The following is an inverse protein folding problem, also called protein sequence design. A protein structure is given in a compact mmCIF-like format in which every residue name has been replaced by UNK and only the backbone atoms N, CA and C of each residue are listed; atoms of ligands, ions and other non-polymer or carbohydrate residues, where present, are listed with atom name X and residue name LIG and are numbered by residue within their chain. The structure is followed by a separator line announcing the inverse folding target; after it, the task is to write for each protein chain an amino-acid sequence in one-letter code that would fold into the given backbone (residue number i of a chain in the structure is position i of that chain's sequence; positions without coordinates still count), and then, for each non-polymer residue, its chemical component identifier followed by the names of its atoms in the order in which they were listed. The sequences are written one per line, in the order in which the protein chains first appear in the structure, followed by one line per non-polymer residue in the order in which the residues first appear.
data_IF_002572829244
#
_entry.id   IF_002572829244
#
_cell.length_a   1.000
_cell.length_b   1.000
_cell.length_c   1.000
_cell.angle_alpha   90.00
_cell.angle_beta   90.00
_cell.angle_gamma   90.00
#
_symmetry.space_group_name_H-M   'P 1'
#
loop_
_entity.id
_entity.type
_entity.pdbx_description
1 polymer ?
#
# COMPACT_ATOMS: atom_id res chain seq x y z
N UNK A 1 -12.39 17.47 0.88
CA UNK A 1 -11.10 16.91 0.89
C UNK A 1 -10.12 16.97 -0.49
N UNK A 2 -9.65 17.51 -1.06
CA UNK A 2 -9.05 16.93 -2.55
C UNK A 2 -8.38 15.88 -2.72
N UNK A 3 -8.94 14.25 -2.89
CA UNK A 3 -7.84 14.21 -3.55
C UNK A 3 -6.39 13.66 -4.02
N UNK A 4 -5.71 14.57 -3.57
CA UNK A 4 -4.20 15.00 -4.35
C UNK A 4 -3.61 13.58 -4.26
N UNK A 5 -2.79 13.67 -5.61
CA UNK A 5 -2.59 12.16 -6.07
C UNK A 5 -1.26 12.63 -5.68
N UNK A 6 -0.43 11.73 -4.90
CA UNK A 6 1.10 11.93 -5.46
C UNK A 6 1.97 10.55 -6.36
N UNK A 7 2.10 11.71 -7.38
CA UNK A 7 2.74 10.44 -8.37
C UNK A 7 4.26 9.80 -8.05
N UNK A 8 4.29 8.80 -7.94
CA UNK A 8 5.34 7.78 -7.39
C UNK A 8 6.29 7.28 -8.22
N UNK A 9 7.48 8.05 -8.35
CA UNK A 9 8.78 7.83 -8.75
C UNK A 9 9.38 6.71 -8.97
N UNK A 10 8.88 5.29 -9.71
CA UNK A 10 9.54 3.86 -9.20
C UNK A 10 10.38 3.64 -10.73
N UNK A 11 11.67 2.81 -10.67
CA UNK A 11 12.45 3.19 -11.89
C UNK A 11 11.73 1.83 -12.27
N UNK A 12 11.02 0.91 -11.90
CA UNK A 12 10.39 -0.28 -12.50
C UNK A 12 8.97 -0.32 -12.07
N UNK A 13 7.82 -0.94 -12.40
CA UNK A 13 6.51 -1.15 -11.67
C UNK A 13 6.59 -2.87 -11.02
N UNK A 14 6.75 -2.46 -9.27
CA UNK A 14 6.68 -3.51 -8.74
C UNK A 14 5.78 -5.05 -9.08
N UNK A 15 6.36 -5.82 -9.46
CA UNK A 15 5.79 -7.21 -9.83
C UNK A 15 5.05 -8.03 -8.04
N UNK A 16 5.43 -7.84 -6.90
CA UNK A 16 4.96 -7.79 -5.92
C UNK A 16 4.88 -6.73 -4.91
N UNK A 17 3.85 -6.50 -4.22
CA UNK A 17 3.32 -5.42 -3.06
C UNK A 17 3.64 -6.04 -1.54
N UNK A 18 4.39 -5.42 -0.47
CA UNK A 18 4.07 -5.74 0.62
C UNK A 18 3.51 -4.91 1.17
N UNK A 19 2.43 -4.68 1.47
CA UNK A 19 1.85 -3.69 2.54
C UNK A 19 1.68 -4.27 4.41
N UNK A 20 2.34 -3.09 5.24
CA UNK A 20 2.80 -3.34 6.50
C UNK A 20 2.12 -2.42 7.38
N UNK A 21 0.77 -2.90 7.87
CA UNK A 21 0.19 -1.93 8.93
C UNK A 21 1.10 -1.79 10.32
N UNK A 22 1.15 -0.50 10.72
CA UNK A 22 1.55 -0.84 12.48
C UNK A 22 0.35 0.17 13.00
N UNK A 23 -0.29 -0.60 12.99
CA UNK A 23 -1.36 0.07 13.86
C UNK A 23 -1.45 0.82 15.38
N UNK A 24 -0.68 0.99 15.88
CA UNK A 24 -0.08 1.54 17.47
C UNK A 24 0.61 2.39 16.73
N UNK A 25 1.24 2.22 16.00
CA UNK A 25 2.11 3.58 15.12
C UNK A 25 1.42 4.74 14.33
N UNK A 26 -0.08 4.18 13.95
CA UNK A 26 -0.86 4.62 13.17
C UNK A 26 -0.44 4.86 12.04
N UNK A 27 0.49 4.04 10.93
CA UNK A 27 0.99 4.16 10.33
C UNK A 27 0.93 2.73 8.64
N UNK A 28 0.44 3.41 7.53
CA UNK A 28 0.83 2.05 6.50
C UNK A 28 1.50 2.58 5.38
N UNK A 29 2.38 1.52 5.22
CA UNK A 29 3.69 1.60 4.72
C UNK A 29 3.60 0.23 3.58
N UNK A 30 3.93 0.73 2.40
CA UNK A 30 3.87 -0.55 0.84
C UNK A 30 5.58 -0.50 0.26
N UNK A 31 6.21 -1.44 0.36
CA UNK A 31 7.39 -1.65 0.19
C UNK A 31 7.12 -2.66 -1.73
N UNK A 32 8.33 -2.26 -1.96
CA UNK A 32 8.72 -3.68 -3.10
C UNK A 32 9.32 -4.76 -2.19
N UNK A 33 8.18 -6.07 -2.69
CA UNK A 33 8.73 -7.16 -1.76
C UNK A 33 9.64 -7.67 -2.63
N UNK A 34 10.04 -7.99 -3.50
CA UNK A 34 11.42 -8.27 -4.10
C UNK A 34 12.71 -7.48 -3.91
N UNK A 35 12.22 -6.40 -4.00
CA UNK A 35 13.84 -5.34 -3.69
C UNK A 35 13.84 -4.63 -2.26
N UNK A 36 13.22 -5.85 -1.62
CA UNK A 36 12.65 -4.33 -0.44
C UNK A 36 13.00 -3.96 0.39
N UNK A 37 12.85 -2.84 -0.86
CA UNK A 37 12.92 -1.11 -0.64
C UNK A 37 11.55 -0.57 -0.52
N UNK A 38 11.53 1.10 0.45
CA UNK A 38 10.54 1.47 0.49
C UNK A 38 9.49 1.94 -1.00
N UNK A 39 8.59 1.81 -0.95
CA UNK A 39 7.61 2.52 -2.04
C UNK A 39 7.24 3.73 -1.95
N UNK A 40 6.39 3.86 -0.56
CA UNK A 40 6.13 4.95 0.03
C UNK A 40 5.05 4.55 1.16
N UNK A 41 5.24 5.63 2.29
CA UNK A 41 4.70 5.26 3.73
C UNK A 41 3.46 6.67 3.94
N UNK A 42 2.33 6.67 4.58
CA UNK A 42 1.75 7.63 4.85
C UNK A 42 2.23 8.07 6.13
N UNK A 43 2.27 9.48 6.18
CA UNK A 43 2.35 10.09 7.54
C UNK A 43 1.43 9.37 8.82
N UNK A 44 2.26 9.52 9.75
CA UNK A 44 1.24 8.85 11.05
C UNK A 44 0.07 9.41 11.13
N UNK A 45 -1.18 8.53 11.49
CA UNK A 45 -2.25 9.38 12.20
C UNK A 45 -2.87 7.97 12.98
N UNK A 46 -4.04 8.72 14.01
CA UNK A 46 -4.55 7.60 14.75
C UNK A 46 -5.59 7.18 13.34
N UNK A 47 -6.15 5.88 14.03
CA UNK A 47 -6.56 5.20 13.72
C UNK A 47 -8.40 5.03 14.57
N UNK A 48 -8.16 5.93 15.49
CA UNK A 48 -9.11 5.88 16.63
C UNK A 48 -10.08 4.69 16.86
N UNK A 49 -9.35 3.39 17.05
CA UNK A 49 -10.16 1.92 17.26
C UNK A 49 -10.56 1.68 16.50
N UNK A 50 -10.27 1.68 15.31
CA UNK A 50 -11.52 1.55 14.02
C UNK A 50 -10.46 0.21 13.15
N UNK A 51 -11.26 -0.82 12.86
CA UNK A 51 -10.56 -1.99 12.18
C UNK A 51 -10.46 -1.28 10.96
N UNK A 52 -8.99 -1.58 10.70
CA UNK A 52 -8.65 -1.62 9.38
C UNK A 52 -8.47 -2.84 8.83
N UNK A 53 -8.63 -3.18 7.52
CA UNK A 53 -9.05 -3.94 6.99
C UNK A 53 -8.47 -3.64 5.45
N UNK A 54 -7.93 -4.83 4.70
CA UNK A 54 -6.98 -4.53 3.33
C UNK A 54 -8.15 -4.19 2.37
N UNK A 55 -8.06 -3.44 1.38
CA UNK A 55 -8.57 -3.44 0.69
C UNK A 55 -7.60 -3.46 -1.12
N UNK A 56 -8.63 -4.09 -1.96
CA UNK A 56 -7.99 -4.39 -3.37
C UNK A 56 -8.90 -3.77 -4.26
N UNK A 57 -8.63 -3.66 -5.48
CA UNK A 57 -9.41 -2.52 -6.43
C UNK A 57 -8.53 -3.49 -7.75
N UNK A 58 -9.23 -3.99 -8.58
CA UNK A 58 -8.66 -4.64 -9.70
C UNK A 58 -9.87 -4.20 -11.45
N UNK A 59 -9.03 -3.40 -11.62
CA UNK A 59 -9.47 -3.13 -12.81
C UNK A 59 -8.94 -3.78 -14.19
N UNK A 60 -9.52 -3.65 -15.17
CA UNK A 60 -9.62 -4.10 -17.01
C UNK A 60 -9.57 -5.51 -16.95
N UNK A 61 -9.78 -5.43 -18.41
CA UNK A 61 -9.64 -7.30 -18.74
C UNK A 61 -9.06 -7.98 -18.60
N UNK A 62 -9.33 -9.25 -17.74
CA UNK A 62 -8.10 -10.26 -17.67
C UNK A 62 -6.95 -9.26 -16.32
N UNK A 63 -7.46 -8.64 -15.61
CA UNK A 63 -6.59 -8.17 -14.61
C UNK A 63 -6.89 -9.48 -13.28
N UNK A 64 -5.73 -9.63 -12.76
CA UNK A 64 -6.13 -10.22 -11.28
C UNK A 64 -4.83 -9.72 -10.43
N UNK A 65 -5.39 -10.26 -9.09
CA UNK A 65 -4.58 -10.02 -7.87
C UNK A 65 -4.52 -11.18 -7.28
N UNK A 66 -3.47 -11.66 -6.47
CA UNK A 66 -3.08 -13.00 -5.57
C UNK A 66 -2.46 -12.71 -4.47
N UNK A 67 -2.94 -12.93 -3.60
CA UNK A 67 -2.38 -12.55 -1.74
C UNK A 67 -1.24 -14.01 -2.13
N UNK A 68 -0.17 -13.36 -1.60
CA UNK A 68 1.07 -14.47 -1.15
C UNK A 68 0.97 -14.77 -0.08
N UNK A 69 1.19 -16.36 0.60
CA UNK A 69 0.75 -16.90 1.54
C UNK A 69 2.07 -16.41 2.81
#
# INVERSE_FOLDING_TARGET
TSLERIPLLLSRAPRRVRVALDYDGGQVAFFDADQRSLIFAFPAASFEGQSVRPWFLVWGEGARISLCP
#
